data_IF_601692616451
#
_entry.id   IF_601692616451
#
_cell.length_a   1.000
_cell.length_b   1.000
_cell.length_c   1.000
_cell.angle_alpha   90.00
_cell.angle_beta   90.00
_cell.angle_gamma   90.00
#
_symmetry.space_group_name_H-M   'P 1'
#
loop_
_entity.id
_entity.type
_entity.pdbx_description
1 polymer ?
#
# COMPACT_ATOMS: atom_id res chain seq x y z
N UNK A 1 0.41 -17.45 39.35
CA UNK A 1 -0.30 -16.59 39.59
C UNK A 1 0.94 -15.14 39.32
N UNK A 2 0.72 -14.29 37.82
CA UNK A 2 1.53 -13.29 37.63
C UNK A 2 1.53 -12.04 38.71
N UNK A 3 1.99 -11.52 39.32
CA UNK A 3 1.96 -10.13 40.16
C UNK A 3 1.57 -8.95 38.89
N UNK A 4 0.62 -8.52 39.31
CA UNK A 4 0.07 -7.38 38.62
C UNK A 4 0.56 -6.03 39.58
N UNK A 5 1.73 -5.37 39.72
CA UNK A 5 2.47 -4.40 39.70
C UNK A 5 1.37 -3.02 39.33
N UNK A 6 0.98 -2.16 40.39
CA UNK A 6 0.02 -0.45 40.22
C UNK A 6 0.82 -0.20 40.91
N UNK A 7 1.32 0.83 39.28
CA UNK A 7 2.28 1.86 39.85
C UNK A 7 1.23 3.00 40.09
N UNK A 8 0.65 3.60 41.38
CA UNK A 8 -0.10 4.45 42.12
C UNK A 8 1.11 5.50 41.39
N UNK A 9 0.69 6.82 40.95
CA UNK A 9 1.14 7.80 41.31
C UNK A 9 0.36 9.07 42.02
N UNK A 10 0.47 9.31 43.13
CA UNK A 10 -0.07 9.76 44.04
C UNK A 10 0.96 11.03 43.64
N UNK A 11 0.09 12.17 42.91
CA UNK A 11 0.35 13.72 43.13
C UNK A 11 0.23 14.19 44.58
N UNK A 12 1.27 14.51 45.23
CA UNK A 12 0.82 15.51 46.81
C UNK A 12 0.86 16.83 46.11
N UNK A 13 0.09 17.60 46.50
CA UNK A 13 -0.37 19.41 46.48
C UNK A 13 -1.01 19.71 47.69
N UNK A 14 0.76 20.12 48.41
CA UNK A 14 0.23 20.72 49.74
C UNK A 14 0.76 22.38 49.22
N UNK A 15 0.88 23.20 49.21
CA UNK A 15 0.28 24.67 49.91
C UNK A 15 -0.33 25.78 49.17
N UNK A 16 -1.10 25.92 49.39
CA UNK A 16 -1.55 27.55 49.95
C UNK A 16 -1.80 28.66 48.59
N UNK A 17 -2.52 29.03 48.42
CA UNK A 17 -3.00 29.79 47.33
C UNK A 17 -4.04 30.18 46.90
N UNK A 18 -5.51 31.10 47.31
CA UNK A 18 -6.35 30.56 46.16
C UNK A 18 -6.65 31.14 44.74
N UNK A 19 -6.81 30.03 44.03
CA UNK A 19 -7.20 30.44 42.58
C UNK A 19 -7.90 29.25 42.24
N UNK A 20 -9.16 29.44 41.58
CA UNK A 20 -10.20 28.10 40.74
C UNK A 20 -9.22 27.30 40.53
N UNK A 21 -9.62 26.14 40.98
CA UNK A 21 -8.99 24.60 40.33
C UNK A 21 -10.09 24.97 39.03
N UNK A 22 -9.75 25.37 37.75
CA UNK A 22 -10.27 24.90 36.82
C UNK A 22 -9.94 23.51 36.69
N UNK A 23 -10.58 22.38 37.01
CA UNK A 23 -10.94 20.74 36.76
C UNK A 23 -10.17 20.84 34.74
N UNK A 24 -9.31 20.91 34.77
CA UNK A 24 -8.73 20.10 33.36
C UNK A 24 -9.29 18.46 33.16
N UNK A 25 -10.15 18.35 33.31
CA UNK A 25 -11.33 17.74 31.99
C UNK A 25 -10.31 17.31 30.87
N UNK A 26 -9.93 15.94 30.78
CA UNK A 26 -9.89 14.87 29.55
C UNK A 26 -8.91 15.29 28.37
N UNK A 27 -7.23 15.29 29.60
CA UNK A 27 -6.39 14.90 28.58
C UNK A 27 -5.72 13.45 28.76
N UNK A 28 -6.50 12.84 29.38
CA UNK A 28 -6.40 11.33 29.93
C UNK A 28 -7.00 10.68 29.41
N UNK A 29 -7.78 10.71 28.59
CA UNK A 29 -9.22 9.33 27.69
C UNK A 29 -8.28 9.26 26.21
N UNK A 30 -7.75 10.66 25.24
CA UNK A 30 -6.81 10.37 24.27
C UNK A 30 -5.54 9.33 24.62
N UNK A 31 -4.80 10.45 25.56
CA UNK A 31 -3.56 9.20 25.68
C UNK A 31 -4.21 7.32 25.75
N UNK A 32 -4.95 7.21 27.09
CA UNK A 32 -5.74 6.31 27.12
C UNK A 32 -5.78 5.39 25.31
N UNK A 33 -6.38 6.03 24.86
CA UNK A 33 -6.78 5.29 23.19
C UNK A 33 -5.50 4.94 22.89
N UNK A 34 -4.50 6.04 22.71
CA UNK A 34 -3.24 6.06 22.40
C UNK A 34 -2.31 4.72 22.64
N UNK A 35 -2.69 4.72 23.93
CA UNK A 35 -1.71 3.83 25.01
C UNK A 35 -2.42 2.09 24.31
N UNK A 36 -3.34 1.88 24.57
CA UNK A 36 -4.42 0.82 24.17
C UNK A 36 -4.25 0.37 22.33
N UNK A 37 -3.84 1.02 21.47
CA UNK A 37 -4.13 1.22 20.15
C UNK A 37 -2.01 0.57 20.05
N UNK A 38 -0.87 1.09 20.38
CA UNK A 38 0.24 0.93 21.05
C UNK A 38 0.23 -0.51 21.27
N UNK A 39 -0.34 -0.98 22.55
CA UNK A 39 -0.52 -2.24 23.31
C UNK A 39 -0.78 -3.21 21.95
N UNK A 40 -1.79 -3.42 20.93
CA UNK A 40 -2.58 -3.84 20.14
C UNK A 40 -1.07 -4.48 18.85
N UNK A 41 -0.75 -3.02 18.37
CA UNK A 41 0.53 -3.27 17.65
C UNK A 41 1.46 -3.96 17.65
N UNK A 42 1.86 -4.11 18.95
CA UNK A 42 3.06 -4.94 20.18
C UNK A 42 2.51 -6.06 20.26
N UNK A 43 1.60 -6.93 20.37
CA UNK A 43 0.95 -7.68 20.34
C UNK A 43 0.86 -8.34 18.39
N UNK A 44 0.33 -7.95 17.68
CA UNK A 44 0.48 -8.05 16.49
C UNK A 44 2.00 -8.47 16.31
N UNK A 45 2.90 -7.33 16.03
CA UNK A 45 4.49 -8.18 15.97
C UNK A 45 5.30 -8.77 17.34
N UNK A 46 4.67 -9.15 18.06
CA UNK A 46 5.34 -10.31 18.57
C UNK A 46 4.47 -11.61 18.13
N UNK A 47 3.28 -11.20 17.66
CA UNK A 47 2.77 -12.95 16.92
C UNK A 47 3.35 -13.09 15.48
N UNK A 48 3.97 -11.81 14.42
CA UNK A 48 4.47 -12.07 13.25
C UNK A 48 5.82 -12.74 14.17
N UNK A 49 6.65 -12.14 15.14
CA UNK A 49 7.84 -12.45 15.41
C UNK A 49 8.03 -14.38 15.18
N UNK A 50 6.74 -14.99 16.20
CA UNK A 50 6.40 -16.28 16.58
C UNK A 50 6.34 -17.10 15.26
N UNK A 51 5.32 -16.38 14.52
CA UNK A 51 5.16 -17.57 12.96
C UNK A 51 6.23 -17.43 12.49
N UNK A 52 7.20 -15.96 11.85
CA UNK A 52 8.44 -16.10 11.16
C UNK A 52 9.74 -17.06 11.82
N UNK A 53 9.88 -17.52 13.00
CA UNK A 53 10.64 -18.01 13.55
C UNK A 53 10.10 -19.56 13.49
N UNK A 54 8.82 -19.88 13.26
CA UNK A 54 8.34 -21.30 12.79
C UNK A 54 8.86 -21.95 11.49
N UNK A 55 9.14 -20.99 10.28
CA UNK A 55 9.25 -21.58 9.22
C UNK A 55 11.03 -21.81 8.58
N UNK A 56 11.61 -21.95 9.84
CA UNK A 56 13.31 -22.02 9.96
C UNK A 56 13.67 -23.33 9.62
N UNK A 57 12.97 -24.52 10.13
CA UNK A 57 13.11 -25.44 10.59
C UNK A 57 12.13 -27.03 9.76
N UNK A 58 11.99 -26.77 8.69
CA UNK A 58 11.48 -28.04 7.56
C UNK A 58 12.18 -27.85 6.55
N UNK A 59 13.66 -27.94 6.42
CA UNK A 59 14.03 -29.11 4.93
C UNK A 59 15.00 -30.22 5.36
N UNK A 60 14.20 -30.99 5.29
CA UNK A 60 15.17 -32.74 5.54
C UNK A 60 14.06 -33.16 4.14
N UNK A 61 15.30 -32.90 3.17
CA UNK A 61 15.16 -33.93 1.91
C UNK A 61 15.93 -35.35 2.00
N UNK A 62 15.12 -36.35 1.45
CA UNK A 62 15.69 -37.19 1.18
C UNK A 62 16.29 -37.56 -0.05
N UNK A 63 17.92 -37.63 -0.20
CA UNK A 63 18.29 -38.05 -1.09
C UNK A 63 18.15 -39.51 -2.07
N UNK A 64 17.46 -39.73 -2.74
CA UNK A 64 17.88 -40.89 -3.41
C UNK A 64 18.59 -40.71 -5.07
N UNK A 65 19.93 -41.63 -4.82
CA UNK A 65 20.82 -42.13 -6.15
C UNK A 65 20.23 -43.21 -6.44
N UNK A 66 20.10 -43.44 -7.48
CA UNK A 66 20.31 -44.31 -8.14
C UNK A 66 20.70 -44.26 -9.91
N UNK A 67 22.25 -45.19 -9.56
CA UNK A 67 22.80 -45.47 -11.04
C UNK A 67 22.93 -47.04 -11.39
N UNK A 68 22.46 -47.15 -12.93
CA UNK A 68 23.15 -48.13 -13.75
C UNK A 68 23.11 -47.95 -14.84
N UNK A 69 24.06 -48.55 -15.68
CA UNK A 69 25.14 -48.50 -16.60
C UNK A 69 24.98 -48.96 -17.66
N UNK A 70 24.86 -48.67 -19.02
CA UNK A 70 24.33 -48.96 -20.30
C UNK A 70 25.49 -50.56 -21.10
N UNK A 71 24.21 -51.10 -22.06
CA UNK A 71 24.91 -52.05 -23.10
C UNK A 71 24.47 -52.06 -24.25
N UNK A 72 25.14 -53.03 -24.67
CA UNK A 72 25.14 -52.70 -26.37
C UNK A 72 25.09 -53.18 -27.48
N UNK A 73 24.67 -53.49 -28.98
CA UNK A 73 24.40 -54.04 -30.45
C UNK A 73 24.69 -55.35 -30.60
N UNK A 74 24.57 -56.09 -31.71
CA UNK A 74 24.41 -55.77 -32.78
C UNK A 74 23.94 -56.74 -33.83
N UNK A 75 22.99 -55.57 -35.09
CA UNK A 75 23.02 -55.82 -36.70
C UNK A 75 22.40 -56.97 -36.68
N UNK A 76 22.00 -57.41 -38.22
CA UNK A 76 21.87 -57.06 -40.02
C UNK A 76 21.10 -57.15 -40.83
N UNK A 77 20.31 -56.23 -41.76
CA UNK A 77 20.72 -56.55 -43.15
C UNK A 77 19.71 -55.80 -44.55
N UNK A 78 20.82 -55.08 -44.82
CA UNK A 78 20.73 -54.91 -46.91
C UNK A 78 19.36 -54.35 -47.18
N UNK A 79 19.32 -52.82 -47.51
CA UNK A 79 19.80 -52.54 -49.14
C UNK A 79 19.49 -51.33 -49.53
N UNK A 80 20.66 -50.50 -49.96
CA UNK A 80 20.23 -49.18 -50.73
C UNK A 80 19.78 -49.61 -52.36
N UNK A 81 19.91 -48.74 -52.88
CA UNK A 81 19.72 -47.14 -52.80
C UNK A 81 19.32 -46.40 -53.60
N UNK A 82 18.76 -44.82 -53.28
CA UNK A 82 18.74 -43.37 -53.86
C UNK A 82 19.03 -42.01 -53.36
N UNK A 83 19.82 -41.78 -53.44
CA UNK A 83 20.09 -40.30 -53.08
C UNK A 83 18.99 -39.00 -53.70
N UNK A 84 18.72 -38.33 -52.22
CA UNK A 84 18.23 -37.41 -53.14
C UNK A 84 18.56 -36.39 -51.48
N UNK A 85 19.24 -35.24 -51.77
CA UNK A 85 18.77 -34.73 -50.56
C UNK A 85 18.08 -33.62 -50.01
N UNK A 86 17.56 -33.56 -49.30
CA UNK A 86 17.09 -32.06 -48.64
C UNK A 86 18.39 -31.19 -47.68
N UNK A 87 18.20 -30.60 -47.66
CA UNK A 87 18.62 -29.31 -46.32
C UNK A 87 18.12 -29.24 -45.27
N UNK A 88 18.43 -30.26 -44.34
CA UNK A 88 17.76 -29.36 -42.72
C UNK A 88 17.77 -28.49 -42.32
N UNK A 89 16.84 -27.05 -42.04
CA UNK A 89 17.33 -26.16 -41.68
C UNK A 89 17.41 -26.34 -40.40
N UNK A 90 18.26 -26.11 -39.26
CA UNK A 90 18.91 -25.70 -38.20
C UNK A 90 17.82 -25.42 -37.36
N UNK A 91 16.76 -25.78 -36.30
CA UNK A 91 15.61 -25.33 -35.94
C UNK A 91 16.86 -25.18 -34.75
N UNK A 92 17.04 -24.12 -34.34
CA UNK A 92 18.01 -22.90 -33.10
C UNK A 92 16.96 -22.41 -32.56
N UNK A 93 16.71 -23.00 -31.16
CA UNK A 93 15.66 -22.51 -29.82
C UNK A 93 16.70 -20.90 -29.45
N UNK A 94 15.60 -19.82 -29.41
CA UNK A 94 16.49 -18.55 -28.89
C UNK A 94 16.10 -19.07 -27.64
N UNK A 95 17.80 -18.59 -26.75
CA UNK A 95 17.60 -18.70 -25.18
C UNK A 95 16.97 -17.69 -25.00
N UNK A 96 16.05 -17.64 -23.69
CA UNK A 96 15.37 -16.33 -23.33
C UNK A 96 16.46 -15.58 -22.81
N UNK A 97 16.69 -14.43 -23.05
CA UNK A 97 16.94 -13.53 -22.21
C UNK A 97 16.48 -13.24 -20.87
N UNK A 98 17.31 -13.41 -19.53
CA UNK A 98 16.40 -12.80 -18.50
C UNK A 98 15.68 -11.34 -18.73
N UNK A 99 14.36 -11.68 -18.57
CA UNK A 99 14.06 -10.05 -18.49
C UNK A 99 14.63 -9.57 -17.28
N UNK A 100 14.86 -8.11 -17.52
CA UNK A 100 15.41 -6.80 -16.81
C UNK A 100 14.31 -7.05 -16.17
N UNK A 101 14.25 -7.44 -14.52
CA UNK A 101 13.82 -6.67 -13.44
C UNK A 101 13.52 -5.24 -13.72
N UNK A 102 12.59 -4.07 -13.70
CA UNK A 102 12.46 -3.21 -13.59
C UNK A 102 13.01 -2.60 -12.54
N UNK A 103 13.89 -1.48 -12.29
CA UNK A 103 14.82 -1.14 -11.20
C UNK A 103 13.73 -0.40 -10.37
N UNK A 104 13.79 -0.82 -9.17
CA UNK A 104 12.97 -0.46 -7.91
C UNK A 104 12.99 1.35 -7.81
N UNK A 105 11.87 1.59 -7.77
CA UNK A 105 11.98 3.32 -7.35
C UNK A 105 13.14 4.02 -6.32
N UNK A 106 14.32 4.01 -6.38
CA UNK A 106 14.75 4.77 -5.02
C UNK A 106 14.48 5.63 -4.30
N UNK A 107 14.31 5.06 -2.89
CA UNK A 107 13.91 6.61 -1.67
C UNK A 107 14.19 7.93 -1.93
N UNK A 108 13.47 8.47 -2.78
CA UNK A 108 13.95 10.18 -3.17
C UNK A 108 13.77 10.45 -1.41
N UNK A 109 15.09 11.21 -1.01
CA UNK A 109 14.99 11.70 -0.14
C UNK A 109 14.47 13.12 -0.21
N UNK A 110 13.70 13.34 0.72
CA UNK A 110 12.57 14.67 0.63
C UNK A 110 13.52 16.14 1.16
N UNK A 111 13.61 16.28 -0.04
CA UNK A 111 13.93 17.76 0.62
C UNK A 111 12.92 18.89 0.87
N UNK A 112 12.17 18.94 2.10
CA UNK A 112 11.67 19.89 2.58
C UNK A 112 11.44 21.30 2.07
N UNK A 113 11.13 21.66 1.09
CA UNK A 113 10.30 22.79 0.40
C UNK A 113 9.59 23.59 1.26
N UNK A 114 9.82 24.38 1.85
CA UNK A 114 9.30 25.65 3.07
C UNK A 114 7.85 26.17 1.58
N UNK A 115 6.66 26.03 2.52
CA UNK A 115 5.47 26.57 1.26
C UNK A 115 5.68 27.92 1.75
N UNK A 116 5.77 28.57 -0.19
CA UNK A 116 5.80 29.70 -0.94
C UNK A 116 4.38 30.45 -0.20
N UNK A 117 4.54 31.46 0.19
CA UNK A 117 3.86 32.94 0.18
C UNK A 117 2.18 32.71 -0.20
N UNK A 118 1.35 33.00 0.82
CA UNK A 118 -0.14 33.07 0.57
C UNK A 118 -0.37 34.02 0.01
N UNK A 119 -1.01 33.18 -1.11
CA UNK A 119 -2.03 34.24 -2.35
C UNK A 119 -3.53 33.93 -1.79
N UNK A 120 -3.85 35.39 -1.66
CA UNK A 120 -5.33 35.94 -1.45
C UNK A 120 -6.02 35.02 -1.71
N UNK A 121 -7.08 33.84 -1.26
CA UNK A 121 -8.05 33.58 -1.89
C UNK A 121 -7.80 31.91 -1.62
N UNK A 122 -6.78 31.35 -1.43
CA UNK A 122 -6.02 30.09 -0.98
C UNK A 122 -6.65 29.57 0.50
N UNK A 123 -7.52 28.60 0.63
CA UNK A 123 -8.04 27.75 2.10
C UNK A 123 -6.78 27.39 2.71
N UNK A 124 -6.74 27.84 3.76
CA UNK A 124 -5.56 27.20 4.67
C UNK A 124 -5.78 25.46 4.80
N UNK A 125 -5.36 24.69 3.80
CA UNK A 125 -5.35 23.26 3.66
C UNK A 125 -4.33 22.84 4.90
N UNK A 126 -3.30 23.33 5.47
CA UNK A 126 -2.49 22.33 6.64
C UNK A 126 -3.27 21.71 7.87
N UNK A 127 -4.13 21.81 7.79
CA UNK A 127 -5.33 20.56 8.98
C UNK A 127 -4.98 19.37 8.03
N UNK A 128 -4.92 19.29 6.76
CA UNK A 128 -4.72 18.33 5.88
C UNK A 128 -3.18 17.21 5.83
N UNK A 129 -2.60 18.01 6.21
CA UNK A 129 -1.01 17.43 6.42
C UNK A 129 -0.57 16.91 7.37
N UNK A 130 -0.27 15.37 7.46
CA UNK A 130 0.09 14.65 8.58
C UNK A 130 1.88 14.68 7.90
N UNK A 131 3.00 14.97 8.57
CA UNK A 131 4.21 15.06 8.45
C UNK A 131 4.74 15.63 7.53
N UNK A 132 3.72 17.05 7.22
CA UNK A 132 4.15 17.79 6.07
C UNK A 132 3.18 17.27 4.68
N UNK A 133 2.56 16.34 4.59
CA UNK A 133 1.98 15.69 3.33
C UNK A 133 0.64 15.59 3.12
N UNK A 134 0.11 16.05 2.25
CA UNK A 134 -1.12 15.58 2.32
C UNK A 134 -1.40 14.23 1.76
N UNK A 135 -2.54 12.99 2.22
CA UNK A 135 -2.14 11.71 1.82
C UNK A 135 -3.63 11.21 1.86
N UNK A 136 -3.87 10.21 1.32
CA UNK A 136 -5.20 9.61 1.43
C UNK A 136 -5.30 8.34 0.58
N UNK A 137 -5.84 7.33 0.47
CA UNK A 137 -6.50 6.38 -0.18
C UNK A 137 -7.92 6.09 -0.17
N UNK A 138 -8.53 5.69 -1.21
CA UNK A 138 -9.97 5.31 -1.61
C UNK A 138 -10.64 3.94 -1.49
N UNK A 139 -11.41 3.73 -0.72
CA UNK A 139 -12.03 2.22 -1.32
C UNK A 139 -13.25 2.22 -2.29
N UNK A 140 -13.09 0.93 -2.98
CA UNK A 140 -14.49 0.54 -3.95
C UNK A 140 -15.28 -0.23 -3.45
N UNK A 141 -16.33 -0.61 -3.93
CA UNK A 141 -17.25 -1.21 -3.52
C UNK A 141 -17.34 -1.68 -2.35
N UNK A 142 -17.57 -1.07 -1.23
CA UNK A 142 -17.09 -1.58 0.15
C UNK A 142 -16.19 -2.72 0.33
N UNK A 143 -15.36 -2.70 0.26
CA UNK A 143 -14.54 -4.12 0.01
C UNK A 143 -13.02 -3.84 0.30
N UNK A 144 -12.22 -4.46 1.73
CA UNK A 144 -10.99 -4.11 2.25
C UNK A 144 -9.99 -4.82 1.28
N UNK A 145 -10.17 -5.09 0.46
CA UNK A 145 -9.03 -5.90 -0.81
C UNK A 145 -9.17 -4.27 -1.87
N UNK A 146 -10.04 -3.50 -1.78
CA UNK A 146 -10.23 -2.58 -3.10
C UNK A 146 -9.98 -1.38 -3.06
N UNK A 147 -8.56 -0.97 -2.01
CA UNK A 147 -8.09 0.39 -1.92
C UNK A 147 -7.31 0.71 -2.86
N UNK A 148 -7.15 2.03 -3.54
CA UNK A 148 -6.22 2.45 -4.24
C UNK A 148 -5.45 3.84 -3.62
N UNK A 149 -4.53 3.75 -4.34
CA UNK A 149 -3.66 3.25 -5.59
C UNK A 149 -3.40 1.39 -5.39
N UNK A 150 -3.18 1.11 -4.56
CA UNK A 150 -2.48 -0.12 -4.89
C UNK A 150 -3.40 -1.43 -5.78
N UNK A 151 -5.15 -1.43 -5.57
CA UNK A 151 -5.39 -2.15 -6.30
C UNK A 151 -5.64 -1.89 -8.14
N UNK A 152 -5.59 -0.86 -8.27
CA UNK A 152 -5.24 0.15 -9.84
C UNK A 152 -3.77 -0.51 -10.07
N UNK A 153 -2.69 -0.78 -9.04
CA UNK A 153 -1.44 -1.02 -9.54
C UNK A 153 -1.18 -2.54 -9.72
N UNK A 154 -1.80 -3.34 -9.11
CA UNK A 154 -2.16 -5.20 -9.05
C UNK A 154 -3.08 -5.02 -10.28
N UNK A 155 -3.26 -4.05 -11.13
CA UNK A 155 -4.08 -3.84 -12.45
C UNK A 155 -3.39 -3.69 -13.64
N UNK A 156 -2.03 -3.19 -13.14
CA UNK A 156 -0.82 -2.75 -13.74
C UNK A 156 -1.10 -1.05 -14.45
N UNK A 157 -1.79 0.00 -13.75
CA UNK A 157 -2.21 1.11 -14.04
C UNK A 157 -0.61 1.61 -13.53
N UNK A 158 -0.33 2.26 -14.00
CA UNK A 158 1.07 2.77 -13.34
C UNK A 158 0.71 4.88 -12.97
N UNK A 159 1.42 5.11 -12.54
CA UNK A 159 0.56 6.46 -12.07
C UNK A 159 2.23 7.21 -11.77
N UNK A 160 2.13 8.27 -12.84
CA UNK A 160 2.87 9.48 -13.10
C UNK A 160 3.45 10.68 -11.91
N UNK A 161 2.44 10.21 -11.17
CA UNK A 161 1.97 11.40 -9.38
C UNK A 161 2.61 10.30 -8.98
N UNK A 162 3.40 11.41 -7.53
CA UNK A 162 3.86 10.13 -6.55
C UNK A 162 2.46 9.63 -5.58
N UNK A 163 3.18 8.33 -5.38
CA UNK A 163 2.43 7.37 -4.15
C UNK A 163 3.66 6.93 -3.40
N UNK A 164 3.35 7.07 -2.53
CA UNK A 164 3.74 6.29 -0.56
C UNK A 164 3.36 5.29 -0.52
N UNK A 165 4.32 4.29 0.19
CA UNK A 165 4.21 3.05 0.89
C UNK A 165 3.65 3.71 2.05
N UNK A 166 2.23 2.64 2.48
CA UNK A 166 1.60 3.25 3.67
C UNK A 166 2.29 2.23 4.92
N UNK A 167 3.30 1.75 4.93
CA UNK A 167 3.51 0.69 6.22
C UNK A 167 2.96 -0.65 7.07
N UNK A 168 2.03 -0.85 5.96
CA UNK A 168 1.09 -2.09 6.59
C UNK A 168 0.77 -2.99 5.92
N UNK A 169 0.34 -2.20 4.43
CA UNK A 169 -0.26 -2.61 3.13
C UNK A 169 -0.37 -1.85 2.19
N UNK A 170 -0.15 -1.55 1.03
CA UNK A 170 -0.15 -1.23 0.42
C UNK A 170 -0.27 0.40 -0.35
N UNK A 171 -0.63 1.20 -0.78
CA UNK A 171 0.15 2.69 -0.99
C UNK A 171 -1.31 3.62 -1.00
N UNK A 172 -0.34 5.00 -0.03
CA UNK A 172 -1.44 6.25 -0.14
C UNK A 172 -1.22 6.74 -1.57
N UNK A 173 -2.33 7.45 -2.32
CA UNK A 173 -1.90 9.05 -2.71
C UNK A 173 -1.14 10.12 -2.00
N UNK A 174 -0.15 10.76 -2.52
CA UNK A 174 0.79 11.77 -2.04
C UNK A 174 0.37 12.88 -2.81
N UNK A 175 -0.21 14.02 -2.66
CA UNK A 175 -1.03 14.97 -3.45
C UNK A 175 -0.48 16.20 -2.97
N UNK A 176 -0.66 17.12 -3.69
CA UNK A 176 -0.33 19.20 -3.30
C UNK A 176 -1.46 19.52 -3.92
N UNK A 177 -1.96 20.42 -3.26
CA UNK A 177 -3.30 21.27 -3.89
C UNK A 177 -2.75 22.22 -5.10
N UNK A 178 -3.91 21.80 -5.72
CA UNK A 178 -3.82 22.72 -7.33
C UNK A 178 -5.35 23.38 -7.69
N UNK A 179 -5.25 24.17 -8.43
CA UNK A 179 -6.28 25.30 -8.57
C UNK A 179 -7.77 24.44 -9.03
N UNK A 180 -7.66 22.97 -9.73
CA UNK A 180 -8.74 22.46 -10.09
C UNK A 180 -7.95 21.32 -10.24
N UNK A 181 -8.75 20.25 -11.17
CA UNK A 181 -8.92 18.77 -11.45
C UNK A 181 -7.83 18.83 -12.25
N UNK A 182 -6.82 17.30 -11.94
CA UNK A 182 -5.58 18.12 -12.17
C UNK A 182 -5.29 16.50 -12.35
N UNK A 183 -5.30 15.71 -13.70
CA UNK A 183 -5.58 14.50 -13.81
C UNK A 183 -5.97 13.41 -13.45
N UNK A 184 -5.91 12.08 -12.78
CA UNK A 184 -6.67 11.24 -12.49
C UNK A 184 -6.87 11.42 -10.67
N UNK A 185 -6.22 11.82 -10.27
CA UNK A 185 -6.08 12.18 -8.64
C UNK A 185 -5.87 13.25 -7.77
N UNK A 186 -6.26 13.48 -6.70
CA UNK A 186 -5.73 15.23 -6.61
C UNK A 186 -6.63 15.77 -5.49
N UNK A 187 -6.13 16.64 -5.26
CA UNK A 187 -6.85 17.84 -4.00
C UNK A 187 -6.91 19.21 -4.35
N UNK A 188 -7.89 19.93 -4.84
CA UNK A 188 -7.86 21.05 -5.17
C UNK A 188 -7.08 22.22 -3.95
N UNK A 189 -7.24 23.38 -4.10
CA UNK A 189 -6.52 24.27 -3.31
C UNK A 189 -7.85 24.81 -2.59
N UNK A 190 -9.51 24.26 -2.65
CA UNK A 190 -10.36 24.31 -1.69
C UNK A 190 -10.73 23.40 -1.28
N UNK A 191 -9.68 22.56 -0.99
CA UNK A 191 -9.95 21.28 -0.02
C UNK A 191 -10.75 20.08 -0.83
N UNK A 192 -10.91 19.97 -2.18
CA UNK A 192 -11.56 18.90 -2.49
C UNK A 192 -10.83 18.06 -3.04
N UNK A 193 -10.93 16.63 -2.45
CA UNK A 193 -10.22 15.32 -2.76
C UNK A 193 -10.96 14.66 -3.97
N UNK A 194 -10.37 14.85 -5.10
CA UNK A 194 -10.91 13.85 -6.43
C UNK A 194 -10.12 12.55 -7.31
N UNK A 195 -10.79 11.87 -7.36
CA UNK A 195 -10.11 10.74 -8.07
C UNK A 195 -11.28 10.43 -9.24
N UNK A 196 -10.64 10.01 -10.58
CA UNK A 196 -11.18 10.52 -12.02
C UNK A 196 -11.80 8.78 -12.32
N UNK A 197 -13.13 9.22 -12.67
CA UNK A 197 -14.25 7.82 -12.40
C UNK A 197 -13.71 6.83 -13.50
N UNK A 198 -12.74 7.01 -14.58
CA UNK A 198 -12.28 6.51 -15.88
C UNK A 198 -11.19 5.55 -14.77
N UNK A 199 -10.04 6.16 -14.21
CA UNK A 199 -9.29 5.14 -13.03
C UNK A 199 -10.20 4.09 -12.49
N UNK A 200 -11.68 4.46 -12.03
CA UNK A 200 -11.51 3.22 -11.04
C UNK A 200 -12.33 2.59 -11.85
N UNK A 201 -13.14 2.74 -12.99
CA UNK A 201 -13.79 1.71 -14.05
C UNK A 201 -12.89 1.40 -14.63
N UNK A 202 -11.95 1.39 -15.40
CA UNK A 202 -10.50 0.85 -16.18
C UNK A 202 -10.06 -0.46 -15.18
N UNK A 203 -9.60 0.26 -13.63
CA UNK A 203 -8.78 -0.86 -13.25
C UNK A 203 -10.22 -1.97 -12.51
N UNK A 204 -11.20 -1.50 -12.42
CA UNK A 204 -12.05 -2.78 -11.54
C UNK A 204 -12.37 -3.45 -13.07
N UNK A 205 -12.85 -3.04 -14.16
CA UNK A 205 -12.77 -3.62 -15.59
C UNK A 205 -11.68 -4.86 -15.62
N UNK A 206 -10.26 -4.44 -15.80
CA UNK A 206 -9.21 -4.98 -15.79
C UNK A 206 -9.41 -6.41 -14.79
N UNK A 207 -9.76 -5.89 -13.29
CA UNK A 207 -9.75 -6.77 -12.73
C UNK A 207 -11.02 -7.76 -12.85
N UNK A 208 -11.73 -7.47 -13.70
CA UNK A 208 -13.07 -8.30 -13.73
C UNK A 208 -14.22 -8.38 -12.61
N UNK A 209 -14.07 -7.17 -12.36
CA UNK A 209 -15.27 -6.93 -11.22
C UNK A 209 -16.23 -5.64 -11.30
N UNK A 210 -17.74 -6.09 -11.44
CA UNK A 210 -18.18 -5.16 -11.50
C UNK A 210 -18.52 -3.50 -10.53
N UNK A 211 -18.97 -2.81 -10.96
CA UNK A 211 -18.88 -1.44 -10.12
C UNK A 211 -20.16 -1.23 -9.63
N UNK A 212 -20.04 -1.37 -8.12
CA UNK A 212 -21.10 -0.87 -7.25
C UNK A 212 -21.57 0.50 -6.80
N UNK A 213 -20.85 1.35 -7.59
CA UNK A 213 -21.18 2.96 -7.04
C UNK A 213 -20.68 3.47 -5.63
N UNK A 214 -19.82 2.46 -5.00
CA UNK A 214 -19.33 2.64 -4.07
C UNK A 214 -17.96 3.53 -3.74
N UNK A 215 -17.64 4.45 -3.71
CA UNK A 215 -16.35 5.25 -3.15
C UNK A 215 -16.06 5.80 -1.73
N UNK A 216 -15.58 5.85 -1.36
CA UNK A 216 -14.90 6.06 0.03
C UNK A 216 -13.69 6.35 0.30
N UNK A 217 -13.54 7.78 0.87
CA UNK A 217 -12.04 8.32 1.03
C UNK A 217 -12.00 7.90 2.59
N UNK A 218 -10.49 7.30 2.67
CA UNK A 218 -9.54 7.21 3.63
C UNK A 218 -8.24 8.27 4.14
N UNK A 219 -8.13 8.98 4.88
CA UNK A 219 -7.17 9.58 5.20
C UNK A 219 -6.72 10.26 6.50
N UNK A 220 -5.65 10.99 6.81
CA UNK A 220 -5.30 11.38 7.80
C UNK A 220 -6.12 11.85 9.27
N UNK A 221 -6.64 13.07 8.30
CA UNK A 221 -7.37 13.94 8.60
C UNK A 221 -9.12 13.30 8.87
N UNK A 222 -9.41 12.50 8.51
CA UNK A 222 -10.31 11.60 8.43
C UNK A 222 -10.56 10.84 10.01
N UNK A 223 -9.26 10.80 10.73
CA UNK A 223 -8.32 9.93 11.68
C UNK A 223 -8.57 8.49 10.84
N UNK A 224 -8.20 8.48 9.76
CA UNK A 224 -8.46 7.25 8.94
C UNK A 224 -9.89 6.42 9.10
N UNK A 225 -11.49 7.21 9.35
CA UNK A 225 -12.19 6.93 9.06
C UNK A 225 -12.75 7.06 7.85
N UNK A 226 -14.00 5.91 7.13
CA UNK A 226 -14.16 5.70 5.92
C UNK A 226 -15.31 7.09 5.81
N UNK A 227 -14.93 7.46 4.50
CA UNK A 227 -16.46 8.71 4.60
C UNK A 227 -16.97 8.92 2.66
N UNK A 228 -17.61 8.53 2.31
CA UNK A 228 -18.27 8.46 1.34
C UNK A 228 -17.80 9.85 0.45
N UNK A 229 -17.69 9.14 -0.81
CA UNK A 229 -17.40 10.00 -1.99
C UNK A 229 -18.47 10.52 -2.86
N UNK A 230 -18.91 11.71 -2.88
CA UNK A 230 -19.64 12.04 -3.80
C UNK A 230 -19.49 11.87 -5.70
N UNK A 231 -20.28 11.48 -6.31
CA UNK A 231 -19.86 11.45 -7.90
C UNK A 231 -20.30 12.90 -8.73
N UNK A 232 -19.25 13.33 -9.34
CA UNK A 232 -19.40 15.17 -9.62
C UNK A 232 -19.05 14.86 -11.12
N UNK A 233 -19.22 14.91 -12.08
CA UNK A 233 -19.00 14.62 -13.36
C UNK A 233 -18.62 13.69 -13.33
N UNK A 234 -17.28 13.53 -13.77
CA UNK A 234 -16.65 12.35 -14.52
C UNK A 234 -15.29 12.21 -13.38
N UNK A 235 -15.39 12.95 -12.04
CA UNK A 235 -14.96 12.75 -10.93
C UNK A 235 -15.48 11.96 -9.58
N UNK A 236 -15.29 11.35 -8.56
CA UNK A 236 -15.92 11.37 -7.11
C UNK A 236 -14.95 12.02 -6.81
N UNK A 237 -15.48 13.01 -5.91
CA UNK A 237 -15.24 14.24 -4.65
C UNK A 237 -15.42 13.63 -3.52
N UNK A 238 -14.82 14.42 -2.55
CA UNK A 238 -14.98 14.73 -1.24
C UNK A 238 -14.52 16.14 -0.70
N UNK A 239 -15.30 16.61 -0.25
CA UNK A 239 -15.27 17.78 0.25
C UNK A 239 -14.89 18.27 1.83
N UNK A 240 -14.13 18.57 1.89
CA UNK A 240 -13.24 18.90 3.83
C UNK A 240 -14.18 19.88 4.17
N UNK A 241 -15.00 20.97 3.67
CA UNK A 241 -15.94 21.65 4.06
C UNK A 241 -16.87 22.02 3.58
#
# INVERSE_FOLDING_TARGET
>A
MKKIIFVLFVILFTACGKKEVVVAEDCCEELRIEVARLQERVTFLEKLWEMGNVQAIEVVTPVEVETVVPKSAPAPRASAPKSTSPTTKKSTTPVSKPISTPPTPSPVAKTRTAPSSVTPGLVNLDYLRQGGEILYCIRVNEREDMYFPHYAMNQGVRFNNPIIDNQIKGYNFLVEPTEGYQGDYGITNQGVFYVSNTLIMESLRSGGVPFDNVVEIKAPFTGWNLRKMTKSGDYWIYKTQ
#
